data_IF_279853343290
#
_entry.id   IF_279853343290
#
_cell.length_a   1.000
_cell.length_b   1.000
_cell.length_c   1.000
_cell.angle_alpha   90.00
_cell.angle_beta   90.00
_cell.angle_gamma   90.00
#
_symmetry.space_group_name_H-M   'P 1'
#
loop_
_entity.id
_entity.type
_entity.pdbx_description
1 polymer ?
#
# COMPACT_ATOMS: atom_id res chain seq x y z
N UNK A 1 -15.62 -15.02 9.15
CA UNK A 1 -17.17 -15.26 8.73
C UNK A 1 -18.29 -14.95 10.15
N UNK A 2 -18.94 -14.79 9.62
CA UNK A 2 -20.46 -14.26 10.96
C UNK A 2 -20.25 -15.17 11.53
N UNK A 3 -19.73 -16.51 11.70
CA UNK A 3 -19.66 -17.17 12.73
C UNK A 3 -18.52 -17.15 14.07
N UNK A 4 -17.57 -15.91 13.62
CA UNK A 4 -16.02 -15.84 13.98
C UNK A 4 -14.95 -16.45 13.86
N UNK A 5 -15.03 -17.72 12.82
CA UNK A 5 -14.05 -18.64 12.42
C UNK A 5 -13.45 -17.32 11.05
N UNK A 6 -11.94 -17.55 11.12
CA UNK A 6 -11.04 -16.53 10.81
C UNK A 6 -10.33 -17.35 8.85
N UNK A 7 -10.81 -16.91 7.71
CA UNK A 7 -9.93 -17.52 6.52
C UNK A 7 -8.84 -16.64 6.41
N UNK A 8 -7.73 -17.12 6.18
CA UNK A 8 -6.93 -16.89 5.62
C UNK A 8 -6.17 -17.34 4.06
N UNK A 9 -6.10 -16.44 3.32
CA UNK A 9 -5.52 -16.57 1.83
C UNK A 9 -4.64 -15.71 1.57
N UNK A 10 -3.67 -15.99 0.80
CA UNK A 10 -2.41 -15.74 0.16
C UNK A 10 -2.78 -15.05 -0.65
N UNK A 11 -2.05 -13.39 -1.12
CA UNK A 11 -2.28 -12.86 -2.15
C UNK A 11 -2.12 -13.60 -3.42
N UNK A 12 -1.06 -14.40 -3.60
CA UNK A 12 -0.82 -14.75 -4.84
C UNK A 12 -1.57 -16.31 -5.35
N UNK A 13 -2.20 -16.65 -3.83
CA UNK A 13 -3.33 -17.77 -4.80
C UNK A 13 -4.57 -17.16 -5.13
N UNK A 14 -4.85 -15.60 -5.34
CA UNK A 14 -5.58 -15.13 -5.91
C UNK A 14 -5.71 -14.95 -7.02
N UNK A 15 -6.38 -15.27 -8.10
CA UNK A 15 -7.10 -15.07 -9.66
C UNK A 15 -6.42 -13.57 -10.22
N UNK A 16 -5.77 -12.94 -10.00
CA UNK A 16 -5.68 -11.81 -9.81
C UNK A 16 -5.71 -11.27 -11.69
N UNK A 17 -5.36 -12.23 -12.38
CA UNK A 17 -6.12 -11.92 -13.79
C UNK A 17 -7.49 -11.60 -14.28
N UNK A 18 -8.25 -12.44 -13.41
CA UNK A 18 -9.76 -12.10 -13.01
C UNK A 18 -10.10 -11.50 -12.58
N UNK A 19 -9.48 -10.58 -11.30
CA UNK A 19 -9.92 -8.95 -10.52
C UNK A 19 -9.73 -7.84 -10.35
N UNK A 20 -9.03 -7.37 -12.22
CA UNK A 20 -8.43 -6.33 -12.66
C UNK A 20 -9.90 -5.30 -12.65
N UNK A 21 -11.19 -5.54 -12.38
CA UNK A 21 -11.99 -4.66 -12.89
C UNK A 21 -12.92 -4.74 -11.36
N UNK A 22 -12.40 -5.12 -10.07
CA UNK A 22 -13.28 -5.10 -9.26
C UNK A 22 -12.51 -3.43 -8.61
N UNK A 23 -10.90 -2.48 -8.73
CA UNK A 23 -10.94 -1.55 -8.24
C UNK A 23 -11.72 -0.54 -9.02
N UNK A 24 -12.37 -0.17 -8.46
CA UNK A 24 -13.11 1.41 -8.86
C UNK A 24 -12.01 2.28 -10.20
N UNK A 25 -12.39 2.57 -11.29
CA UNK A 25 -11.74 3.93 -11.69
C UNK A 25 -10.63 4.99 -10.55
N UNK A 26 -12.00 5.46 -9.91
CA UNK A 26 -11.52 6.63 -8.74
C UNK A 26 -10.50 6.15 -7.34
N UNK A 27 -10.50 4.58 -7.07
CA UNK A 27 -9.41 3.99 -6.37
C UNK A 27 -7.76 3.78 -7.86
N UNK A 28 -8.41 3.66 -8.56
CA UNK A 28 -6.98 3.57 -9.72
C UNK A 28 -6.55 5.09 -10.13
N UNK A 29 -6.74 6.35 -9.74
CA UNK A 29 -6.46 7.62 -9.85
C UNK A 29 -6.27 8.34 -8.77
N UNK A 30 -6.60 7.84 -7.47
CA UNK A 30 -5.69 7.94 -6.21
C UNK A 30 -4.21 7.97 -6.06
N UNK A 31 -4.11 9.61 -5.42
CA UNK A 31 -2.79 9.68 -4.89
C UNK A 31 -2.73 10.13 -3.02
N UNK A 32 -4.09 9.84 -2.48
CA UNK A 32 -4.14 10.35 -1.22
C UNK A 32 -4.51 9.23 -0.28
N UNK A 33 -3.00 8.20 -0.14
CA UNK A 33 -3.02 6.85 0.15
C UNK A 33 -2.88 6.82 1.93
N UNK A 34 -2.78 8.59 2.26
CA UNK A 34 -2.10 8.64 3.96
C UNK A 34 -2.66 9.02 4.27
N UNK A 35 -4.22 9.75 3.48
CA UNK A 35 -4.97 10.95 4.15
C UNK A 35 -4.61 11.96 4.74
N UNK A 36 -3.88 12.44 3.50
CA UNK A 36 -2.50 13.85 3.71
C UNK A 36 -3.64 15.40 4.50
N UNK A 37 -4.34 15.69 4.09
CA UNK A 37 -5.51 16.52 4.94
C UNK A 37 -6.37 16.27 5.77
N UNK A 38 -6.44 15.02 6.65
CA UNK A 38 -6.81 14.70 8.16
C UNK A 38 -5.78 15.37 9.28
N UNK A 39 -6.25 15.54 10.37
CA UNK A 39 -5.58 16.12 11.61
C UNK A 39 -4.84 14.63 12.26
N UNK A 40 -5.84 13.79 12.22
CA UNK A 40 -5.06 12.41 12.57
C UNK A 40 -5.60 11.07 12.11
N UNK A 41 -4.68 10.20 11.71
CA UNK A 41 -4.71 9.21 10.64
C UNK A 41 -4.42 7.46 11.07
N UNK A 42 -5.76 7.05 11.18
CA UNK A 42 -5.79 5.62 11.51
C UNK A 42 -5.56 4.80 10.82
N UNK A 43 -4.47 3.77 10.98
CA UNK A 43 -4.19 2.38 9.54
C UNK A 43 -3.82 1.38 10.33
N UNK A 44 -3.25 0.97 9.18
CA UNK A 44 -2.49 -0.52 9.64
C UNK A 44 -1.09 -1.23 9.03
N UNK A 45 -1.23 -0.33 7.83
CA UNK A 45 0.17 -0.27 6.14
C UNK A 45 1.42 -0.22 7.03
N UNK A 46 1.82 0.61 8.09
CA UNK A 46 3.12 0.42 8.60
C UNK A 46 3.03 0.09 10.22
N UNK A 47 2.14 -0.73 10.91
CA UNK A 47 1.78 -1.42 12.06
C UNK A 47 2.47 -3.39 11.75
N UNK A 48 3.23 -3.75 12.57
CA UNK A 48 2.95 -4.84 13.19
C UNK A 48 1.53 -5.43 13.10
N UNK A 49 1.44 -6.87 12.44
CA UNK A 49 0.03 -7.45 12.07
C UNK A 49 -0.43 -7.44 14.09
N UNK A 50 -2.39 -7.09 13.91
CA UNK A 50 -2.42 -7.13 15.17
C UNK A 50 -2.19 -5.49 15.88
N UNK A 51 -1.82 -4.73 15.46
CA UNK A 51 -1.46 -3.49 15.78
C UNK A 51 -1.93 -2.52 14.64
N UNK A 52 -2.44 -1.49 15.28
CA UNK A 52 -2.66 0.53 14.31
C UNK A 52 -1.61 1.07 14.22
N UNK A 53 -1.25 1.87 13.54
CA UNK A 53 -0.37 3.26 13.41
C UNK A 53 -1.21 4.46 13.53
N UNK A 54 -0.93 4.95 13.88
CA UNK A 54 -1.10 6.47 14.47
C UNK A 54 -0.40 7.39 13.62
N UNK A 55 -0.64 8.52 12.47
CA UNK A 55 -0.46 9.53 12.39
C UNK A 55 -0.77 10.60 12.62
N UNK A 56 -0.69 11.48 13.68
CA UNK A 56 -0.69 12.89 13.93
C UNK A 56 -0.45 13.73 13.26
N UNK A 57 -1.12 14.74 12.63
CA UNK A 57 -0.65 15.52 11.46
C UNK A 57 -0.81 16.93 12.22
N UNK A 58 -1.81 17.19 13.21
CA UNK A 58 -1.42 18.34 13.91
C UNK A 58 -1.80 18.79 15.10
N UNK A 59 -1.83 19.83 16.03
CA UNK A 59 -2.12 19.94 17.29
C UNK A 59 -3.38 19.79 17.62
N UNK A 60 -4.82 20.26 16.50
CA UNK A 60 -6.17 19.45 17.18
C UNK A 60 -5.89 18.18 16.57
N UNK A 61 -5.26 17.28 15.89
CA UNK A 61 -5.21 15.52 15.43
C UNK A 61 -4.17 15.11 17.12
N UNK A 62 -3.61 15.58 17.72
CA UNK A 62 -3.40 15.85 19.08
C UNK A 62 -4.03 15.62 19.97
N UNK A 63 -4.72 16.43 20.11
CA UNK A 63 -6.09 16.92 20.87
C UNK A 63 -6.97 15.36 20.80
N UNK A 64 -6.82 15.15 19.70
CA UNK A 64 -7.87 13.60 19.32
C UNK A 64 -7.74 12.66 20.27
N UNK A 65 -5.98 12.43 19.99
CA UNK A 65 -5.32 11.93 20.39
C UNK A 65 -5.71 11.49 21.91
N UNK A 66 -5.36 12.52 22.83
CA UNK A 66 -5.14 12.88 24.00
C UNK A 66 -6.26 12.28 24.75
N UNK A 67 -7.49 12.56 24.04
CA UNK A 67 -8.79 11.82 24.24
C UNK A 67 -9.30 10.30 24.69
N UNK A 68 -8.13 9.67 24.10
CA UNK A 68 -8.18 8.29 24.05
C UNK A 68 -6.96 7.53 24.95
N UNK A 69 -5.81 8.66 24.44
CA UNK A 69 -4.83 7.67 25.15
C UNK A 69 -4.23 6.79 26.33
N UNK A 70 -4.99 7.23 27.34
CA UNK A 70 -4.99 6.54 28.59
C UNK A 70 -5.91 5.29 28.74
N UNK A 71 -6.53 4.56 27.02
CA UNK A 71 -6.90 3.14 26.98
C UNK A 71 -6.17 2.89 25.87
N UNK A 72 -5.32 3.42 25.53
CA UNK A 72 -4.29 2.57 24.21
C UNK A 72 -3.02 2.04 24.98
N UNK A 73 -2.58 0.88 24.29
CA UNK A 73 -1.28 0.37 24.75
C UNK A 73 -0.53 1.03 23.19
N UNK A 74 0.07 1.32 23.54
CA UNK A 74 1.49 2.08 22.21
C UNK A 74 2.62 1.86 21.87
N UNK A 75 3.52 1.89 20.94
CA UNK A 75 4.90 1.00 20.80
C UNK A 75 5.21 2.24 19.57
N UNK A 76 6.54 2.45 19.74
CA UNK A 76 7.47 2.85 18.65
C UNK A 76 7.26 2.18 17.17
N UNK A 77 6.57 2.99 16.08
CA UNK A 77 7.20 2.64 15.07
C UNK A 77 8.69 2.20 14.70
N UNK A 78 8.61 0.69 13.87
CA UNK A 78 10.19 0.22 13.37
C UNK A 78 9.70 0.71 12.17
N UNK A 79 11.19 0.54 11.27
CA UNK A 79 11.44 -0.06 10.14
C UNK A 79 12.49 -0.29 9.78
N UNK A 80 12.51 -1.56 9.05
CA UNK A 80 13.65 -2.74 8.57
C UNK A 80 13.35 -2.83 6.88
N UNK A 81 14.71 -3.33 6.01
CA UNK A 81 14.57 -3.65 5.03
C UNK A 81 14.95 -2.74 3.68
N UNK A 82 14.64 -3.08 2.29
CA UNK A 82 14.59 -2.25 1.38
C UNK A 82 13.28 -2.35 0.44
N UNK A 83 12.59 -1.68 -0.29
CA UNK A 83 11.33 -1.77 -0.56
C UNK A 83 11.83 -1.32 -1.69
N UNK A 84 13.18 -1.04 -2.53
CA UNK A 84 13.10 -0.78 -3.73
C UNK A 84 13.11 -1.52 -4.97
N UNK A 85 13.94 -2.46 -5.05
CA UNK A 85 13.50 -4.15 -5.72
C UNK A 85 11.97 -4.22 -5.57
N UNK A 86 11.54 -4.89 -4.70
CA UNK A 86 10.53 -5.16 -4.80
C UNK A 86 9.10 -4.30 -5.30
N UNK A 87 9.17 -3.18 -5.44
CA UNK A 87 8.61 -1.96 -5.82
C UNK A 87 8.86 -2.26 -7.58
N UNK A 88 10.08 -2.32 -7.79
CA UNK A 88 10.29 -2.04 -9.22
C UNK A 88 10.08 -3.49 -10.18
N UNK A 89 9.97 -4.67 -9.17
CA UNK A 89 9.36 -5.70 -9.59
C UNK A 89 8.12 -6.30 -9.81
N UNK A 90 7.24 -5.65 -8.61
CA UNK A 90 5.83 -5.78 -8.64
C UNK A 90 5.02 -5.00 -9.95
N UNK A 91 5.92 -3.85 -10.64
CA UNK A 91 4.94 -3.50 -11.71
C UNK A 91 4.83 -4.30 -12.82
N UNK A 92 5.45 -4.89 -13.55
CA UNK A 92 5.11 -5.63 -14.46
C UNK A 92 4.17 -6.79 -14.12
N UNK A 93 4.00 -7.31 -12.59
CA UNK A 93 3.74 -8.44 -12.13
C UNK A 93 2.31 -8.03 -11.91
N UNK A 94 2.05 -6.74 -11.74
CA UNK A 94 0.72 -6.22 -11.65
C UNK A 94 -0.14 -5.86 -13.11
N UNK A 95 0.57 -5.61 -13.92
CA UNK A 95 0.23 -5.18 -15.61
C UNK A 95 -0.06 -6.88 -15.78
N UNK A 96 1.14 -7.58 -15.94
CA UNK A 96 0.34 -9.27 -16.26
C UNK A 96 -0.75 -10.18 -15.33
N UNK A 97 -1.07 -9.58 -14.36
CA UNK A 97 -1.97 -10.56 -13.45
C UNK A 97 -1.30 -11.81 -13.49
N UNK A 98 -0.03 -12.04 -12.61
CA UNK A 98 0.57 -13.09 -12.52
C UNK A 98 -0.23 -14.18 -11.61
N UNK A 99 -0.68 -15.51 -11.59
CA UNK A 99 -0.63 -16.17 -10.07
C UNK A 99 -0.32 -17.45 -10.28
N UNK A 100 0.23 -18.01 -8.72
CA UNK A 100 1.05 -19.03 -8.48
C UNK A 100 0.36 -20.36 -8.29
N UNK A 101 0.63 -21.11 -8.33
CA UNK A 101 -0.12 -22.32 -7.36
C UNK A 101 0.14 -22.41 -6.31
N UNK A 102 -1.10 -22.53 -5.54
CA UNK A 102 -1.52 -22.09 -3.63
C UNK A 102 -0.38 -22.74 -3.19
N UNK A 103 0.76 -24.10 -3.19
CA UNK A 103 1.65 -24.21 -2.86
C UNK A 103 3.20 -23.25 -2.84
N UNK A 104 2.69 -23.30 -3.54
CA UNK A 104 4.42 -21.88 -3.98
C UNK A 104 3.85 -20.30 -3.55
N UNK A 105 2.63 -19.74 -3.55
CA UNK A 105 1.90 -18.70 -3.34
C UNK A 105 2.38 -18.47 -1.58
N UNK A 106 1.88 -19.95 -0.45
CA UNK A 106 2.42 -19.98 0.62
C UNK A 106 4.00 -20.17 0.91
N UNK A 107 4.53 -21.05 0.12
CA UNK A 107 6.07 -20.63 0.28
C UNK A 107 7.05 -19.37 0.41
N UNK A 108 6.08 -18.54 -0.40
CA UNK A 108 6.54 -17.22 -1.26
C UNK A 108 6.23 -16.42 0.08
N UNK A 109 4.94 -16.45 0.90
CA UNK A 109 4.69 -15.91 1.82
C UNK A 109 5.49 -15.81 3.15
N UNK A 110 5.68 -17.19 3.49
CA UNK A 110 6.85 -17.03 4.38
C UNK A 110 8.15 -16.65 4.16
N UNK A 111 8.86 -16.73 2.43
CA UNK A 111 9.83 -15.73 2.45
C UNK A 111 9.69 -14.33 2.93
N UNK A 112 8.57 -13.74 1.76
CA UNK A 112 8.49 -12.09 1.99
C UNK A 112 8.04 -11.76 3.49
N UNK A 113 7.54 -12.83 4.29
CA UNK A 113 7.09 -12.43 5.92
C UNK A 113 8.45 -12.51 6.72
N UNK A 114 9.69 -12.91 6.58
CA UNK A 114 10.95 -12.85 6.78
C UNK A 114 12.17 -12.04 6.60
N UNK A 115 12.13 -11.82 4.93
CA UNK A 115 13.17 -11.18 4.47
C UNK A 115 12.47 -9.65 3.81
N UNK A 116 11.11 -9.54 3.77
CA UNK A 116 10.57 -8.32 2.84
C UNK A 116 10.49 -7.08 4.05
N UNK A 117 9.96 -5.84 3.66
CA UNK A 117 10.71 -4.99 4.38
C UNK A 117 9.24 -4.66 5.52
N UNK A 118 9.64 -4.31 6.83
CA UNK A 118 8.35 -3.89 8.05
C UNK A 118 8.52 -2.92 8.68
N UNK A 119 7.37 -2.59 8.85
CA UNK A 119 6.67 -1.24 9.54
C UNK A 119 7.21 -0.51 8.60
N UNK A 120 7.59 0.68 8.63
CA UNK A 120 7.38 2.31 7.85
C UNK A 120 7.67 1.49 6.44
N UNK A 121 8.64 0.85 6.31
CA UNK A 121 9.63 0.50 5.05
C UNK A 121 8.40 -0.15 4.09
N UNK A 122 7.47 -1.13 4.73
CA UNK A 122 6.48 -2.00 4.19
C UNK A 122 5.60 -0.67 3.65
N UNK A 123 5.25 -0.01 4.87
CA UNK A 123 4.21 1.54 4.33
C UNK A 123 4.83 2.12 3.13
N UNK A 124 6.23 2.59 3.12
CA UNK A 124 6.49 2.84 1.84
C UNK A 124 6.36 2.24 0.52
N UNK A 125 6.71 0.50 0.79
CA UNK A 125 6.67 -0.24 -0.21
C UNK A 125 5.32 -0.30 -0.90
N UNK A 126 4.09 -0.16 0.40
CA UNK A 126 2.71 -0.10 -0.29
C UNK A 126 2.35 1.23 -0.99
N UNK A 127 3.09 1.98 -0.31
CA UNK A 127 2.89 3.58 -1.42
C UNK A 127 3.30 3.58 -2.42
N UNK A 128 4.39 3.27 -2.61
CA UNK A 128 5.30 3.54 -4.04
C UNK A 128 4.52 2.29 -5.14
N UNK A 129 4.15 1.45 -4.60
CA UNK A 129 3.68 0.37 -5.55
C UNK A 129 2.31 0.36 -5.92
N UNK A 130 1.43 0.98 -5.22
CA UNK A 130 0.08 1.66 -5.54
C UNK A 130 0.36 3.03 -6.24
N UNK A 131 1.32 3.99 -6.39
CA UNK A 131 1.33 5.09 -6.74
C UNK A 131 1.85 5.14 -8.14
N UNK A 132 2.55 4.14 -8.55
CA UNK A 132 3.29 3.65 -9.54
C UNK A 132 2.26 2.92 -10.71
N UNK A 133 1.69 2.22 -9.55
CA UNK A 133 0.03 1.72 -10.69
C UNK A 133 -0.87 2.61 -11.11
N UNK A 134 -1.20 3.39 -9.62
CA UNK A 134 -2.11 4.27 -10.27
C UNK A 134 -1.29 5.43 -10.92
N UNK A 135 -0.62 5.86 -11.46
CA UNK A 135 -0.06 6.85 -12.32
C UNK A 135 0.17 6.24 -13.80
N UNK A 136 0.40 4.76 -13.82
CA UNK A 136 0.13 4.16 -15.06
C UNK A 136 -0.85 4.48 -15.53
N UNK A 137 -2.36 3.87 -14.45
CA UNK A 137 -3.95 4.04 -15.24
C UNK A 137 -4.02 5.30 -15.33
N UNK A 138 -3.68 6.19 -14.61
CA UNK A 138 -3.84 7.81 -15.38
C UNK A 138 -3.27 7.75 -16.62
N UNK A 139 -1.99 7.52 -16.44
CA UNK A 139 -1.36 8.00 -17.90
C UNK A 139 -1.95 7.55 -18.77
N UNK A 140 -2.60 5.61 -19.34
CA UNK A 140 -3.31 5.04 -19.87
C UNK A 140 -4.52 5.95 -20.38
N UNK A 141 -5.61 6.33 -19.45
CA UNK A 141 -7.15 6.37 -19.76
C UNK A 141 -7.06 7.43 -19.81
N UNK A 142 -6.44 8.52 -19.04
CA UNK A 142 -6.76 10.13 -19.24
C UNK A 142 -5.50 10.88 -18.87
N UNK A 143 -4.39 10.54 -20.05
CA UNK A 143 -3.04 11.00 -20.41
C UNK A 143 -3.61 12.49 -20.37
N UNK A 144 -4.13 13.63 -20.70
CA UNK A 144 -4.51 14.38 -20.88
C UNK A 144 -4.94 15.42 -19.28
N UNK A 145 -4.89 14.65 -18.54
CA UNK A 145 -5.11 15.56 -17.27
C UNK A 145 -3.97 14.67 -15.98
N UNK A 146 -3.00 13.86 -16.53
CA UNK A 146 -2.02 13.30 -15.99
C UNK A 146 -0.70 14.54 -15.08
N UNK A 147 -0.83 15.42 -15.84
CA UNK A 147 0.06 16.27 -15.15
C UNK A 147 -0.54 17.93 -14.32
N UNK A 148 -1.79 17.52 -14.50
CA UNK A 148 -2.99 18.36 -13.21
C UNK A 148 -3.23 17.77 -12.18
N UNK A 149 -3.75 16.22 -12.77
CA UNK A 149 -4.15 15.58 -11.64
C UNK A 149 -3.23 14.70 -10.31
N UNK A 150 -1.57 14.43 -10.94
CA UNK A 150 -1.12 13.98 -10.11
C UNK A 150 -0.06 14.85 -9.15
N UNK A 151 0.05 14.69 -7.76
CA UNK A 151 0.16 15.60 -6.85
C UNK A 151 2.57 15.58 -7.41
N UNK A 152 2.88 16.65 -7.26
CA UNK A 152 4.08 17.03 -6.99
C UNK A 152 5.23 15.45 -6.15
N UNK A 153 4.77 15.66 -4.74
CA UNK A 153 5.23 14.29 -4.31
C UNK A 153 4.48 13.14 -4.72
N UNK A 154 3.59 12.75 -5.16
CA UNK A 154 3.57 11.56 -5.95
C UNK A 154 4.59 11.27 -7.08
N UNK A 155 4.67 12.53 -8.06
CA UNK A 155 5.89 12.17 -9.39
C UNK A 155 6.96 12.21 -8.78
N UNK A 156 7.57 12.59 -7.87
CA UNK A 156 8.65 12.31 -6.78
C UNK A 156 9.02 11.14 -6.50
N UNK A 157 7.41 10.12 -5.96
CA UNK A 157 7.78 8.75 -5.81
C UNK A 157 8.04 7.91 -7.10
N UNK A 158 7.22 8.23 -7.94
CA UNK A 158 7.19 7.80 -9.45
C UNK A 158 8.21 7.53 -9.86
N UNK A 159 8.99 8.94 -9.86
CA UNK A 159 10.45 9.26 -10.86
C UNK A 159 11.09 8.00 -10.09
N UNK A 160 11.39 7.27 -9.19
CA UNK A 160 12.72 6.30 -8.44
C UNK A 160 12.69 5.62 -9.46
N UNK A 161 11.39 5.04 -10.24
CA UNK A 161 11.23 3.61 -10.80
C UNK A 161 11.28 3.39 -12.33
N UNK A 162 11.62 2.65 -13.22
CA UNK A 162 11.66 2.46 -14.26
C UNK A 162 9.88 2.22 -14.78
N UNK A 163 9.10 2.75 -15.15
CA UNK A 163 7.90 2.50 -15.82
C UNK A 163 8.17 1.83 -17.36
N UNK A 164 7.24 1.05 -17.63
CA UNK A 164 7.06 0.62 -18.88
C UNK A 164 6.57 2.05 -20.15
N UNK A 165 6.95 2.38 -20.60
CA UNK A 165 6.65 3.21 -21.93
C UNK A 165 5.18 3.40 -22.30
N UNK A 166 4.20 2.65 -22.24
CA UNK A 166 2.88 2.16 -22.26
C UNK A 166 2.70 1.97 -21.42
#
# INVERSE_FOLDING_TARGET
>A
HEDGSIETVPFFGLKTNQLKDVFAPSCMSCFDYVNGLADIVVGYMGAPFGWQWITVRNDRGQEMLDLVMDQLDTQPVGSTGDRKAAVQQSIPAYDKGVTLPMWAAKLMGVVIERVGPKGLEYARFSIDSHFTRNYLYVKRNHHEKLDDHVPEFAKRIVNQYKLPDN
#
